data_IF_394464100864
#
_entry.id   IF_394464100864
#
_cell.length_a   1.000
_cell.length_b   1.000
_cell.length_c   1.000
_cell.angle_alpha   90.00
_cell.angle_beta   90.00
_cell.angle_gamma   90.00
#
_symmetry.space_group_name_H-M   'P 1'
#
loop_
_entity.id
_entity.type
_entity.pdbx_description
1 polymer ?
#
# COMPACT_ATOMS: atom_id res chain seq x y z
N UNK A 1 -17.21 -11.16 16.26
CA UNK A 1 -16.21 -10.24 16.31
C UNK A 1 -15.36 -10.57 14.48
N UNK A 2 -15.46 -12.18 14.44
CA UNK A 2 -14.97 -13.15 13.14
C UNK A 2 -15.26 -11.97 11.96
N UNK A 3 -16.83 -11.83 11.66
CA UNK A 3 -17.07 -11.18 10.52
C UNK A 3 -16.59 -9.07 10.24
N UNK A 4 -16.19 -8.79 11.37
CA UNK A 4 -15.91 -7.41 11.50
C UNK A 4 -14.31 -7.37 11.10
N UNK A 5 -13.98 -8.50 11.85
CA UNK A 5 -12.03 -8.37 11.46
C UNK A 5 -12.10 -8.52 9.86
N UNK A 6 -12.62 -9.97 9.54
CA UNK A 6 -12.37 -10.02 8.23
C UNK A 6 -13.18 -9.36 7.40
N UNK A 7 -13.62 -8.25 7.33
CA UNK A 7 -14.54 -7.16 6.53
C UNK A 7 -13.71 -6.81 5.66
N UNK A 8 -13.65 -7.36 3.96
CA UNK A 8 -12.43 -6.56 3.04
C UNK A 8 -12.43 -4.94 3.50
N UNK A 9 -13.66 -4.09 3.46
CA UNK A 9 -13.61 -2.64 3.15
C UNK A 9 -13.59 -2.09 5.04
N UNK A 10 -13.80 -2.52 5.76
CA UNK A 10 -13.52 -1.79 7.06
C UNK A 10 -12.63 -2.92 8.39
N UNK A 11 -12.40 -4.02 7.73
CA UNK A 11 -11.56 -5.14 8.69
C UNK A 11 -10.05 -5.14 8.88
N UNK A 12 -9.34 -5.60 9.99
CA UNK A 12 -7.95 -5.80 9.93
C UNK A 12 -7.68 -4.98 10.47
N UNK A 13 -8.15 -4.37 11.61
CA UNK A 13 -8.55 -2.88 12.62
C UNK A 13 -7.51 -3.52 13.93
N UNK A 14 -6.91 -2.38 14.39
CA UNK A 14 -6.15 -2.75 15.98
C UNK A 14 -7.73 -3.29 16.92
N UNK A 15 -7.28 -3.78 18.13
CA UNK A 15 -7.91 -4.46 19.29
C UNK A 15 -9.34 -2.76 19.46
N UNK A 16 -8.36 -1.76 19.61
CA UNK A 16 -9.56 -0.95 20.32
C UNK A 16 -10.64 -0.52 19.24
N UNK A 17 -10.12 0.07 18.05
CA UNK A 17 -11.10 -0.17 16.74
C UNK A 17 -12.28 -1.57 16.82
N UNK A 18 -11.52 -2.78 16.86
CA UNK A 18 -12.22 -3.55 16.88
C UNK A 18 -13.31 -3.29 18.20
N UNK A 19 -12.89 -2.98 19.04
CA UNK A 19 -13.42 -2.93 20.23
C UNK A 19 -15.20 -1.92 20.08
N UNK A 20 -14.31 -0.53 19.33
CA UNK A 20 -15.27 0.18 19.27
C UNK A 20 -16.56 -0.15 18.63
N UNK A 21 -16.38 -0.68 17.46
CA UNK A 21 -17.03 -1.95 16.48
C UNK A 21 -18.05 -2.46 16.86
N UNK A 22 -17.40 -3.56 18.06
CA UNK A 22 -17.96 -4.40 18.27
C UNK A 22 -18.86 -3.98 19.27
N UNK A 23 -18.61 -2.59 20.31
CA UNK A 23 -19.48 -2.44 21.47
C UNK A 23 -21.16 -1.73 20.38
N UNK A 24 -21.25 -0.94 19.08
CA UNK A 24 -22.37 -1.05 18.56
C UNK A 24 -22.87 -1.72 17.82
N UNK A 25 -22.60 -2.93 17.67
CA UNK A 25 -23.31 -4.24 17.74
C UNK A 25 -24.11 -4.89 18.89
N UNK A 26 -23.18 -5.59 19.94
CA UNK A 26 -23.23 -5.81 21.28
C UNK A 26 -23.08 -5.23 21.90
N UNK A 27 -23.69 -4.61 22.56
CA UNK A 27 -23.27 -3.16 23.76
C UNK A 27 -22.84 -3.84 25.17
N UNK A 28 -22.85 -4.98 25.52
CA UNK A 28 -22.52 -5.53 26.39
C UNK A 28 -20.91 -6.67 26.54
N UNK A 29 -20.41 -6.46 24.97
CA UNK A 29 -19.09 -7.03 25.10
C UNK A 29 -18.33 -5.89 25.80
N UNK A 30 -17.09 -6.99 26.44
CA UNK A 30 -16.26 -6.46 27.22
C UNK A 30 -14.33 -6.43 26.33
N UNK A 31 -13.95 -5.05 26.50
CA UNK A 31 -13.07 -5.00 25.86
C UNK A 31 -11.88 -6.10 26.00
N UNK A 32 -11.61 -6.58 27.18
CA UNK A 32 -10.91 -7.97 27.56
C UNK A 32 -11.23 -9.48 26.79
N UNK A 33 -12.71 -9.78 26.26
CA UNK A 33 -13.04 -10.62 25.44
C UNK A 33 -12.71 -10.22 24.25
N UNK A 34 -12.54 -9.20 23.54
CA UNK A 34 -12.07 -8.85 22.06
C UNK A 34 -10.19 -8.66 22.16
N UNK A 35 -10.02 -8.18 23.31
CA UNK A 35 -8.45 -8.62 23.51
C UNK A 35 -8.35 -9.80 23.01
N UNK A 36 -8.43 -11.52 24.14
CA UNK A 36 -8.37 -12.51 24.49
C UNK A 36 -8.79 -13.40 23.19
N UNK A 37 -10.22 -12.71 22.04
CA UNK A 37 -10.37 -12.96 20.75
C UNK A 37 -9.25 -12.85 20.13
N UNK A 38 -8.86 -11.66 19.66
CA UNK A 38 -7.59 -10.93 19.39
C UNK A 38 -6.66 -11.53 19.35
N UNK A 39 -6.00 -11.92 20.08
CA UNK A 39 -4.73 -12.62 20.37
C UNK A 39 -4.77 -13.97 20.05
N UNK A 40 -6.06 -14.89 20.50
CA UNK A 40 -6.75 -16.45 19.70
C UNK A 40 -6.62 -16.16 18.30
N UNK A 41 -6.64 -15.59 17.74
CA UNK A 41 -6.54 -15.34 15.95
C UNK A 41 -5.56 -15.86 15.30
N UNK A 42 -5.66 -16.93 14.59
CA UNK A 42 -4.21 -18.01 14.09
C UNK A 42 -3.91 -17.20 13.13
N UNK A 43 -4.39 -16.36 12.03
CA UNK A 43 -3.91 -15.43 11.25
C UNK A 43 -2.82 -14.40 11.35
N UNK A 44 -3.42 -13.66 12.73
CA UNK A 44 -2.75 -12.55 13.41
C UNK A 44 -1.41 -12.63 14.13
N UNK A 45 -1.47 -14.32 14.63
CA UNK A 45 -0.27 -14.78 15.21
C UNK A 45 0.82 -15.14 14.42
N UNK A 46 0.34 -15.58 12.98
CA UNK A 46 1.59 -15.91 12.07
C UNK A 46 1.97 -14.91 11.36
N UNK A 47 1.28 -13.76 11.22
CA UNK A 47 1.88 -12.41 10.79
C UNK A 47 2.52 -11.29 11.67
N UNK A 48 2.74 -11.64 12.92
CA UNK A 48 3.15 -11.06 13.88
C UNK A 48 4.68 -10.87 13.47
N UNK A 49 4.99 -9.73 12.97
CA UNK A 49 6.16 -9.32 13.06
C UNK A 49 6.74 -8.91 14.62
N UNK A 50 8.32 -8.98 15.11
CA UNK A 50 9.05 -8.23 16.08
C UNK A 50 9.31 -6.89 15.31
N UNK A 51 8.73 -6.12 15.57
CA UNK A 51 9.13 -4.64 15.40
C UNK A 51 10.08 -4.18 16.46
N UNK A 52 11.54 -3.91 16.04
CA UNK A 52 12.45 -3.65 16.56
C UNK A 52 12.32 -1.97 16.46
N UNK A 53 11.93 -1.48 17.57
CA UNK A 53 12.11 0.30 17.62
C UNK A 53 13.29 0.92 16.76
N UNK A 54 13.06 0.73 15.73
CA UNK A 54 13.98 1.71 14.77
C UNK A 54 13.11 3.10 14.94
N UNK A 55 14.05 3.96 15.26
CA UNK A 55 13.61 5.80 14.99
C UNK A 55 13.74 5.74 13.65
N UNK A 56 12.53 6.37 13.03
CA UNK A 56 12.61 6.53 11.76
C UNK A 56 12.48 8.39 11.65
N UNK A 57 13.38 9.05 10.82
CA UNK A 57 13.10 10.47 10.48
C UNK A 57 11.66 10.73 9.85
N UNK A 58 10.83 11.37 9.83
CA UNK A 58 9.26 11.66 9.54
C UNK A 58 10.00 12.01 7.84
N UNK A 59 9.07 11.99 7.02
CA UNK A 59 8.81 12.14 5.84
C UNK A 59 8.35 13.43 5.30
N UNK A 60 8.51 14.04 5.00
CA UNK A 60 7.49 15.25 4.97
C UNK A 60 7.85 15.77 3.13
N UNK A 61 6.67 15.89 2.71
CA UNK A 61 6.89 16.97 1.39
C UNK A 61 5.94 18.43 1.80
N UNK A 62 6.30 19.27 1.29
CA UNK A 62 6.14 20.73 0.99
C UNK A 62 4.57 20.58 0.03
N UNK A 63 4.79 19.83 -0.73
CA UNK A 63 3.39 19.80 -1.76
C UNK A 63 2.39 18.86 -1.22
N UNK A 64 1.02 19.25 -1.29
CA UNK A 64 0.31 18.28 -0.94
C UNK A 64 0.18 16.86 -1.95
N UNK A 65 0.56 17.04 -3.25
CA UNK A 65 0.32 16.09 -4.57
C UNK A 65 1.74 15.52 -4.42
N UNK A 66 2.01 14.53 -3.62
CA UNK A 66 3.39 14.02 -3.70
C UNK A 66 3.17 12.90 -3.62
N UNK A 67 3.52 11.77 -4.31
CA UNK A 67 3.92 10.28 -4.24
C UNK A 67 5.07 9.60 -4.36
N UNK A 68 4.46 8.08 -3.66
CA UNK A 68 5.58 6.85 -3.62
C UNK A 68 4.40 6.24 -4.68
N UNK A 69 4.96 5.36 -5.66
CA UNK A 69 4.95 4.55 -6.11
C UNK A 69 5.95 3.12 -6.12
N UNK A 70 5.13 1.85 -6.24
CA UNK A 70 6.27 0.71 -5.99
C UNK A 70 5.29 -0.24 -7.41
N UNK A 71 6.39 -1.32 -7.55
CA UNK A 71 5.91 -2.73 -8.28
C UNK A 71 6.30 -3.74 -7.07
N UNK A 72 4.74 -4.73 -7.14
CA UNK A 72 5.03 -5.56 -5.97
C UNK A 72 4.37 -6.94 -7.13
N UNK A 73 5.30 -7.73 -6.65
CA UNK A 73 5.10 -9.35 -7.33
C UNK A 73 4.31 -10.06 -6.72
N UNK A 74 3.54 -10.63 -6.98
CA UNK A 74 2.83 -11.64 -6.43
C UNK A 74 2.80 -13.04 -6.98
N UNK A 75 3.49 -13.55 -7.31
CA UNK A 75 3.38 -14.60 -8.36
C UNK A 75 2.70 -15.96 -8.02
N UNK A 76 2.35 -16.49 -6.31
CA UNK A 76 2.11 -17.26 -5.60
C UNK A 76 0.32 -17.46 -6.04
N UNK A 77 0.39 -15.80 -6.59
CA UNK A 77 -1.44 -15.87 -6.14
C UNK A 77 -1.79 -15.85 -7.98
N UNK A 78 -0.88 -16.13 -8.88
CA UNK A 78 -1.11 -16.32 -10.09
C UNK A 78 -2.50 -16.52 -10.87
N UNK A 79 -2.20 -18.14 -10.47
CA UNK A 79 -3.13 -18.74 -10.75
C UNK A 79 -4.73 -18.60 -10.48
N UNK A 80 -4.83 -18.46 -9.08
CA UNK A 80 -5.94 -17.74 -8.55
C UNK A 80 -6.52 -16.49 -9.19
N UNK A 81 -5.57 -15.19 -9.32
CA UNK A 81 -6.27 -14.13 -9.89
C UNK A 81 -5.96 -14.26 -11.68
N UNK A 82 -5.93 -15.39 -12.56
CA UNK A 82 -5.87 -15.35 -13.81
C UNK A 82 -4.72 -14.81 -14.18
N UNK A 83 -3.98 -14.98 -13.52
CA UNK A 83 -2.56 -14.75 -14.43
C UNK A 83 -2.36 -13.09 -13.88
N UNK A 84 -3.07 -12.37 -13.40
CA UNK A 84 -2.16 -11.02 -12.48
C UNK A 84 -2.04 -11.37 -11.06
N UNK A 85 -0.20 -11.23 -11.35
CA UNK A 85 0.93 -11.45 -10.55
C UNK A 85 1.72 -9.92 -10.46
N UNK A 86 1.43 -8.96 -11.06
CA UNK A 86 1.74 -7.80 -11.29
C UNK A 86 1.06 -6.86 -10.20
N UNK A 87 1.16 -5.69 -9.50
CA UNK A 87 1.01 -4.80 -8.34
C UNK A 87 1.37 -3.73 -8.51
N UNK A 88 0.77 -2.40 -9.07
CA UNK A 88 1.74 -1.00 -8.50
C UNK A 88 0.90 -0.55 -7.63
N UNK A 89 1.76 -0.35 -7.07
CA UNK A 89 1.03 0.33 -5.74
C UNK A 89 1.75 2.32 -5.37
N UNK A 90 0.60 3.10 -5.45
CA UNK A 90 0.87 4.33 -4.99
C UNK A 90 0.25 5.07 -3.66
N UNK A 91 1.32 6.22 -2.99
CA UNK A 91 0.65 6.73 -1.85
C UNK A 91 0.75 7.84 -1.57
N UNK A 92 0.50 8.62 -0.88
CA UNK A 92 0.09 9.92 -0.91
C UNK A 92 0.74 9.90 0.09
N UNK A 93 2.15 11.05 0.29
CA UNK A 93 3.02 11.04 1.17
C UNK A 93 2.63 11.65 2.47
N UNK A 94 1.40 12.69 2.52
CA UNK A 94 1.03 13.71 3.14
C UNK A 94 -0.76 12.83 4.26
N UNK A 95 -1.16 12.79 2.77
CA UNK A 95 -2.67 12.27 3.33
C UNK A 95 -2.65 10.63 3.78
N UNK A 96 -1.63 9.84 3.47
CA UNK A 96 -1.62 8.49 3.25
C UNK A 96 -2.90 7.90 2.40
N UNK A 97 -3.73 8.31 1.36
CA UNK A 97 -4.81 7.70 0.61
C UNK A 97 -3.72 6.53 -0.27
N UNK A 98 -3.81 5.61 -0.62
CA UNK A 98 -3.26 4.64 -1.43
C UNK A 98 -4.18 4.09 -2.49
N UNK A 99 -3.51 3.90 -3.40
CA UNK A 99 -4.01 2.94 -4.92
C UNK A 99 -3.33 1.72 -5.13
N UNK A 100 -4.00 0.62 -5.97
CA UNK A 100 -3.26 0.32 -6.08
C UNK A 100 -4.01 -0.55 -7.42
N UNK A 101 -3.08 -1.17 -8.47
CA UNK A 101 -2.96 -1.50 -9.82
C UNK A 101 -2.87 -2.95 -10.11
N UNK A 102 -3.70 -3.60 -11.00
CA UNK A 102 -3.52 -5.31 -11.07
C UNK A 102 -2.53 -4.84 -12.49
N UNK A 103 -1.61 -6.01 -12.83
CA UNK A 103 -1.29 -5.99 -14.10
C UNK A 103 -0.77 -7.65 -14.19
N UNK A 104 -0.32 -7.98 -15.73
CA UNK A 104 -0.01 -9.46 -16.03
C UNK A 104 1.22 -9.10 -16.29
N UNK A 105 1.97 -8.52 -16.48
CA UNK A 105 3.30 -8.09 -16.84
C UNK A 105 3.90 -6.51 -16.59
N UNK A 106 4.82 -6.16 -16.46
CA UNK A 106 5.88 -5.20 -16.18
C UNK A 106 6.26 -4.34 -17.64
N UNK A 107 5.85 -4.58 -18.25
CA UNK A 107 5.79 -3.54 -20.00
C UNK A 107 5.97 -2.69 -19.93
N UNK A 108 6.77 -1.84 -20.57
CA UNK A 108 6.33 -0.08 -20.65
C UNK A 108 4.87 0.63 -20.98
N UNK A 109 4.49 -0.16 -21.65
CA UNK A 109 3.22 -0.07 -21.90
C UNK A 109 1.80 -0.32 -20.96
N UNK A 110 2.12 -1.15 -20.24
CA UNK A 110 1.62 -1.57 -18.84
C UNK A 110 1.69 -0.71 -17.74
N UNK A 111 3.02 -0.30 -17.65
CA UNK A 111 3.07 0.74 -16.31
C UNK A 111 2.92 2.44 -17.01
N UNK A 112 2.76 2.49 -18.07
CA UNK A 112 2.11 3.76 -18.54
C UNK A 112 0.48 3.72 -18.51
N UNK A 113 -0.18 2.33 -18.97
CA UNK A 113 -1.36 2.61 -18.50
C UNK A 113 -2.21 2.55 -17.26
N UNK A 114 -1.19 1.96 -16.36
CA UNK A 114 -1.60 1.91 -14.81
C UNK A 114 -1.32 3.23 -14.35
N UNK A 115 0.21 4.00 -14.62
CA UNK A 115 0.30 5.35 -14.32
C UNK A 115 -0.95 6.45 -14.74
N UNK A 116 -1.67 6.54 -16.10
CA UNK A 116 -2.33 6.98 -16.62
C UNK A 116 -3.86 6.72 -15.71
N UNK A 117 -4.02 5.44 -15.46
CA UNK A 117 -5.48 4.85 -14.21
C UNK A 117 -5.09 5.95 -13.02
N UNK A 118 -3.97 6.07 -12.44
CA UNK A 118 -3.49 6.57 -11.30
C UNK A 118 -3.70 7.75 -11.32
N UNK A 119 -2.88 8.45 -12.43
CA UNK A 119 -3.61 9.69 -12.33
C UNK A 119 -4.86 10.65 -12.31
N UNK A 120 -5.37 9.63 -13.10
CA UNK A 120 -6.92 10.00 -13.45
C UNK A 120 -8.09 9.33 -11.67
N UNK A 121 -7.48 8.69 -10.95
CA UNK A 121 -7.85 8.37 -9.64
C UNK A 121 -7.33 9.65 -8.88
N UNK A 122 -6.21 9.74 -9.01
CA UNK A 122 -6.36 10.92 -8.21
C UNK A 122 -6.18 12.24 -9.15
N UNK A 123 -7.73 12.40 -9.73
CA UNK A 123 -8.15 13.51 -10.18
C UNK A 123 -7.04 14.48 -10.58
N UNK A 124 -6.44 14.33 -11.26
CA UNK A 124 -4.35 14.97 -12.14
C UNK A 124 -3.98 15.75 -11.14
N UNK A 125 -4.20 15.95 -10.01
CA UNK A 125 -3.37 16.26 -8.87
C UNK A 125 -2.17 15.23 -7.95
N UNK A 126 -1.24 15.35 -9.57
CA UNK A 126 0.05 14.56 -9.13
C UNK A 126 0.83 15.95 -9.77
N UNK A 127 1.86 16.16 -8.44
CA UNK A 127 2.84 17.24 -8.93
C UNK A 127 4.11 15.93 -8.50
N UNK A 128 4.30 15.19 -7.57
CA UNK A 128 5.54 14.55 -7.90
C UNK A 128 5.35 12.82 -7.51
N UNK A 129 6.40 12.34 -8.33
CA UNK A 129 6.37 10.98 -7.52
C UNK A 129 7.74 10.12 -7.11
N UNK A 130 7.65 9.62 -6.43
CA UNK A 130 9.30 9.20 -5.96
C UNK A 130 9.23 7.56 -6.10
N UNK A 131 9.87 6.94 -7.28
CA UNK A 131 10.00 5.66 -7.43
C UNK A 131 11.54 5.24 -6.51
N UNK A 132 11.73 3.64 -6.68
CA UNK A 132 13.11 3.32 -6.69
C UNK A 132 14.03 3.39 -8.15
N UNK A 133 15.03 3.26 -8.51
CA UNK A 133 15.60 3.11 -9.69
C UNK A 133 15.27 2.17 -10.85
N UNK A 134 14.38 1.47 -10.49
CA UNK A 134 13.64 0.12 -11.13
C UNK A 134 13.90 0.45 -12.74
N UNK A 135 14.32 -0.16 -13.67
CA UNK A 135 14.20 -0.31 -15.10
C UNK A 135 12.98 0.28 -15.53
N UNK A 136 11.95 -0.47 -14.99
CA UNK A 136 10.16 -0.15 -15.28
C UNK A 136 9.77 1.06 -15.08
N UNK A 137 10.73 2.13 -14.44
CA UNK A 137 10.39 3.23 -14.02
C UNK A 137 11.32 4.46 -14.98
N UNK A 138 12.71 3.95 -14.85
CA UNK A 138 13.28 4.99 -15.61
C UNK A 138 13.64 4.99 -17.08
N UNK A 139 12.84 3.84 -17.91
CA UNK A 139 12.49 3.78 -19.04
C UNK A 139 12.12 4.83 -19.41
N UNK A 140 12.85 4.86 -21.09
CA UNK A 140 12.28 6.00 -21.75
C UNK A 140 10.69 6.61 -22.12
N UNK A 141 10.14 5.79 -21.94
CA UNK A 141 8.33 5.56 -22.48
C UNK A 141 7.84 6.10 -21.11
N UNK A 142 7.67 5.95 -20.11
CA UNK A 142 7.55 6.02 -18.77
C UNK A 142 8.03 7.79 -18.14
N UNK A 143 9.30 7.71 -18.82
CA UNK A 143 10.33 9.18 -18.43
C UNK A 143 9.14 10.34 -19.31
N UNK A 144 8.89 10.31 -20.89
CA UNK A 144 8.13 10.70 -21.31
C UNK A 144 6.60 11.15 -20.98
N UNK A 145 5.90 9.96 -20.43
CA UNK A 145 4.77 10.36 -19.80
C UNK A 145 4.77 11.24 -18.40
N UNK A 146 5.58 11.37 -17.94
CA UNK A 146 5.99 12.14 -16.65
C UNK A 146 6.11 13.77 -17.11
N UNK A 147 6.94 13.86 -18.00
CA UNK A 147 7.45 15.12 -18.88
C UNK A 147 5.61 15.82 -19.62
N UNK A 148 5.35 14.46 -20.50
CA UNK A 148 3.88 15.10 -20.75
C UNK A 148 2.59 16.06 -19.74
N UNK A 149 2.89 15.33 -18.35
CA UNK A 149 2.11 15.48 -17.42
C UNK A 149 2.83 16.45 -16.08
N UNK A 150 3.63 17.00 -16.63
CA UNK A 150 4.59 17.98 -15.68
C UNK A 150 4.97 17.31 -14.39
N UNK A 151 5.09 15.89 -14.71
CA UNK A 151 5.42 15.53 -13.02
C UNK A 151 6.53 15.76 -13.06
N UNK A 152 7.33 15.50 -12.06
CA UNK A 152 8.50 15.60 -11.25
C UNK A 152 8.62 13.97 -11.01
N UNK A 153 9.84 13.55 -11.39
CA UNK A 153 10.13 12.29 -11.04
C UNK A 153 11.39 11.97 -10.02
N UNK A 154 11.11 11.79 -9.00
CA UNK A 154 12.77 11.19 -8.68
C UNK A 154 12.73 10.25 -7.92
N UNK A 155 13.31 9.49 -8.61
CA UNK A 155 14.21 8.33 -8.20
C UNK A 155 14.98 8.12 -7.03
N UNK A 156 14.67 7.32 -5.97
CA UNK A 156 15.68 6.74 -4.69
C UNK A 156 16.63 5.82 -4.94
N UNK A 157 17.98 6.82 -4.43
CA UNK A 157 19.30 6.00 -4.67
C UNK A 157 19.12 4.47 -3.84
N UNK A 158 20.44 3.67 -4.77
CA UNK A 158 20.70 2.40 -3.91
C UNK A 158 21.14 3.03 -2.63
N UNK A 159 20.36 2.51 -1.49
CA UNK A 159 20.95 2.50 -0.04
C UNK A 159 19.94 3.71 0.83
N UNK A 160 19.06 4.21 -0.09
CA UNK A 160 18.17 5.18 0.24
C UNK A 160 17.08 5.35 1.35
N UNK A 161 17.22 3.81 1.92
CA UNK A 161 16.04 2.96 2.21
C UNK A 161 14.86 4.10 2.99
N UNK A 162 15.40 5.54 3.11
CA UNK A 162 14.31 6.10 3.96
C UNK A 162 13.38 7.03 2.96
N UNK A 163 13.56 7.12 1.77
CA UNK A 163 13.09 7.95 0.63
C UNK A 163 11.99 7.30 0.01
N UNK A 164 11.53 6.05 0.22
CA UNK A 164 10.29 5.33 0.13
C UNK A 164 9.68 3.94 1.34
N UNK A 165 10.19 4.56 2.36
CA UNK A 165 9.93 4.20 3.56
C UNK A 165 7.76 3.75 3.30
N UNK A 166 7.57 5.00 3.20
CA UNK A 166 5.68 5.09 3.12
C UNK A 166 5.45 4.06 2.14
N UNK A 167 5.67 3.53 1.01
CA UNK A 167 5.20 2.72 0.11
C UNK A 167 5.64 1.63 0.26
N UNK A 168 7.12 1.16 1.12
CA UNK A 168 6.82 -0.25 1.59
C UNK A 168 6.08 -0.82 2.87
N UNK A 169 5.59 0.48 3.67
CA UNK A 169 5.17 -0.16 4.70
C UNK A 169 3.24 0.21 4.10
N UNK A 170 3.04 0.28 2.91
CA UNK A 170 2.03 0.17 2.28
C UNK A 170 1.63 -0.97 1.72
N UNK A 171 2.60 -1.64 1.34
CA UNK A 171 3.16 -2.82 0.46
C UNK A 171 2.76 -3.95 1.56
N UNK A 172 3.45 -3.58 2.83
CA UNK A 172 3.86 -4.69 3.60
C UNK A 172 2.47 -4.84 3.91
N UNK A 173 1.44 -3.71 4.34
CA UNK A 173 0.23 -3.89 4.71
C UNK A 173 -1.42 -4.63 4.03
N UNK A 174 -0.83 -4.37 2.63
CA UNK A 174 -1.59 -5.46 1.40
C UNK A 174 -1.20 -6.73 1.29
N UNK A 175 -0.02 -6.89 1.43
CA UNK A 175 0.35 -8.15 1.54
C UNK A 175 0.21 -8.83 2.80
N UNK A 176 0.30 -8.87 3.47
CA UNK A 176 -0.27 -9.12 4.80
C UNK A 176 -1.93 -9.25 4.80
N UNK A 177 -2.65 -8.70 4.16
CA UNK A 177 -4.35 -8.48 4.26
C UNK A 177 -4.71 -9.47 2.54
N UNK A 178 -3.53 -9.98 1.49
CA UNK A 178 -4.16 -10.71 0.77
C UNK A 178 -3.22 -12.19 1.02
N UNK A 179 -2.33 -12.47 2.16
CA UNK A 179 -2.16 -13.92 2.26
C UNK A 179 -2.98 -14.46 3.92
N UNK A 180 -3.91 -13.35 4.43
CA UNK A 180 -5.05 -13.61 5.21
C UNK A 180 -6.07 -14.21 4.82
#
# INVERSE_FOLDING_TARGET
LEDLYYNPETGYIGVDALYRKAVEIEPKIKLNDVKKWFNDNESRQLNKTNNAKQKFMPIFSAQGNSFQIDLTFLPKFSKQNRGYDVMMTCININTRKGYAYKAKNKNQDTIVRMLEQFYKDADGLVSTITSDNGTEFVNRKVQGWFEDKEIEHITADAGDKFKLGKIERFNKTIKLRIEN
#
